data_IF_267481240449
#
_entry.id   IF_267481240449
#
_cell.length_a   1.000
_cell.length_b   1.000
_cell.length_c   1.000
_cell.angle_alpha   90.00
_cell.angle_beta   90.00
_cell.angle_gamma   90.00
#
_symmetry.space_group_name_H-M   'P 1'
#
loop_
_entity.id
_entity.type
_entity.pdbx_description
1 polymer ?
#
# COMPACT_ATOMS: atom_id res chain seq x y z
N UNK A 1 -35.71 -7.50 -18.59
CA UNK A 1 -35.48 -7.22 -17.72
C UNK A 1 -33.93 -7.91 -17.49
N UNK A 2 -34.04 -9.36 -16.95
CA UNK A 2 -32.88 -9.80 -16.90
C UNK A 2 -31.86 -10.28 -17.17
N UNK A 3 -32.32 -10.44 -18.77
CA UNK A 3 -30.88 -9.91 -19.83
C UNK A 3 -30.45 -9.03 -19.87
N UNK A 4 -30.63 -7.89 -19.55
CA UNK A 4 -30.64 -6.47 -19.79
C UNK A 4 -29.17 -6.04 -18.66
N UNK A 5 -29.98 -6.55 -17.33
CA UNK A 5 -28.89 -6.51 -16.35
C UNK A 5 -27.70 -6.92 -16.24
N UNK A 6 -28.13 -8.53 -16.75
CA UNK A 6 -26.54 -9.19 -17.17
C UNK A 6 -25.93 -8.81 -18.01
N UNK A 7 -26.06 -8.29 -19.17
CA UNK A 7 -25.41 -7.16 -19.96
C UNK A 7 -24.67 -6.41 -19.70
N UNK A 8 -25.45 -5.54 -18.41
CA UNK A 8 -24.75 -4.28 -18.36
C UNK A 8 -23.49 -5.15 -16.92
N UNK A 9 -24.01 -5.78 -16.53
CA UNK A 9 -22.62 -6.46 -15.15
C UNK A 9 -21.71 -7.07 -15.92
N UNK A 10 -21.65 -7.50 -17.37
CA UNK A 10 -20.63 -8.48 -18.30
C UNK A 10 -19.87 -6.88 -18.56
N UNK A 11 -20.64 -5.95 -18.77
CA UNK A 11 -20.22 -5.05 -19.89
C UNK A 11 -19.66 -3.89 -18.30
N UNK A 12 -19.62 -3.86 -17.12
CA UNK A 12 -19.29 -3.53 -15.95
C UNK A 12 -17.85 -4.08 -15.65
N UNK A 13 -17.83 -5.03 -15.78
CA UNK A 13 -16.36 -6.65 -16.07
C UNK A 13 -15.42 -6.39 -16.82
N UNK A 14 -15.88 -6.16 -18.37
CA UNK A 14 -15.16 -5.56 -19.01
C UNK A 14 -14.07 -4.75 -19.33
N UNK A 15 -15.01 -3.23 -18.59
CA UNK A 15 -14.08 -2.24 -18.49
C UNK A 15 -13.10 -2.46 -17.42
N UNK A 16 -13.70 -2.64 -16.17
CA UNK A 16 -13.21 -3.04 -15.13
C UNK A 16 -11.95 -3.67 -15.55
N UNK A 17 -11.61 -4.71 -15.93
CA UNK A 17 -10.73 -5.54 -16.66
C UNK A 17 -9.34 -4.89 -17.53
N UNK A 18 -10.11 -4.50 -18.62
CA UNK A 18 -9.45 -3.30 -19.49
C UNK A 18 -8.76 -2.04 -18.63
N UNK A 19 -9.74 -1.75 -17.79
CA UNK A 19 -8.88 -0.29 -17.08
C UNK A 19 -7.49 -1.06 -15.80
N UNK A 20 -7.79 -2.08 -15.56
CA UNK A 20 -6.48 -2.60 -14.57
C UNK A 20 -5.67 -3.18 -15.29
N UNK A 21 -5.88 -3.44 -16.61
CA UNK A 21 -4.36 -4.33 -17.41
C UNK A 21 -3.98 -3.04 -18.24
N UNK A 22 -4.65 -2.10 -18.30
CA UNK A 22 -4.37 -0.82 -19.49
C UNK A 22 -3.98 0.22 -18.58
N UNK A 23 -3.20 1.35 -18.67
CA UNK A 23 -2.19 2.15 -18.20
C UNK A 23 -2.57 3.39 -19.17
N UNK A 24 -2.65 3.11 -20.62
CA UNK A 24 -3.06 3.87 -21.41
C UNK A 24 -4.11 4.42 -22.19
N UNK A 25 -5.57 4.18 -21.24
CA UNK A 25 -6.55 4.46 -21.57
C UNK A 25 -7.08 5.57 -20.78
N UNK A 26 -7.20 7.10 -21.42
CA UNK A 26 -7.71 7.91 -21.04
C UNK A 26 -10.05 7.87 -20.94
N UNK A 27 -10.01 7.93 -19.64
CA UNK A 27 -11.39 7.67 -19.06
C UNK A 27 -12.11 8.35 -20.12
N UNK A 28 -11.69 9.61 -20.30
CA UNK A 28 -12.84 10.81 -20.72
C UNK A 28 -13.06 10.27 -22.79
N UNK A 29 -12.30 9.72 -23.03
CA UNK A 29 -12.77 9.25 -24.56
C UNK A 29 -13.65 8.28 -24.69
N UNK A 30 -12.75 7.21 -23.49
CA UNK A 30 -13.60 5.65 -23.13
C UNK A 30 -15.57 6.25 -22.97
N UNK A 31 -15.62 7.16 -22.53
CA UNK A 31 -17.02 7.51 -21.73
C UNK A 31 -17.48 8.04 -22.64
N UNK A 32 -16.83 8.82 -23.36
CA UNK A 32 -17.52 9.86 -24.73
C UNK A 32 -18.03 8.87 -25.77
N UNK A 33 -17.27 7.89 -26.23
CA UNK A 33 -17.04 6.91 -26.96
C UNK A 33 -18.24 5.91 -26.77
N UNK A 34 -18.47 4.97 -25.52
CA UNK A 34 -19.69 4.47 -25.04
C UNK A 34 -21.17 5.19 -24.90
N UNK A 35 -21.00 6.88 -25.20
CA UNK A 35 -22.12 8.20 -24.71
C UNK A 35 -22.83 7.80 -26.08
N UNK A 36 -21.91 7.86 -26.99
CA UNK A 36 -22.46 7.91 -28.51
C UNK A 36 -23.25 6.58 -28.78
N UNK A 37 -22.96 5.97 -28.35
CA UNK A 37 -23.76 4.23 -28.23
C UNK A 37 -25.29 4.57 -27.15
N UNK A 38 -24.72 4.88 -26.16
CA UNK A 38 -25.75 5.05 -24.73
C UNK A 38 -25.56 5.81 -24.01
N UNK A 39 -25.97 6.61 -23.59
CA UNK A 39 -25.84 7.26 -23.02
C UNK A 39 -26.14 6.83 -20.95
N UNK A 40 -26.43 6.01 -20.80
CA UNK A 40 -26.59 4.96 -19.44
C UNK A 40 -24.99 4.39 -19.61
N UNK A 41 -24.51 3.99 -20.48
CA UNK A 41 -23.23 3.10 -20.92
C UNK A 41 -22.08 4.31 -20.40
N UNK A 42 -22.06 5.51 -20.76
CA UNK A 42 -21.12 6.29 -20.53
C UNK A 42 -20.91 6.65 -19.14
N UNK A 43 -22.56 7.02 -18.47
CA UNK A 43 -22.66 6.94 -16.99
C UNK A 43 -22.50 6.01 -16.32
N UNK A 44 -22.39 4.78 -16.72
CA UNK A 44 -21.74 3.33 -15.97
C UNK A 44 -20.37 3.69 -15.76
N UNK A 45 -19.13 4.09 -17.30
CA UNK A 45 -18.06 4.50 -17.07
C UNK A 45 -17.33 5.41 -16.06
N UNK A 46 -18.41 6.23 -15.63
CA UNK A 46 -17.75 7.52 -14.89
C UNK A 46 -17.94 6.58 -13.53
N UNK A 47 -19.22 6.09 -12.99
CA UNK A 47 -19.64 5.18 -12.06
C UNK A 47 -17.70 4.54 -11.95
N UNK A 48 -18.12 3.72 -12.83
CA UNK A 48 -17.00 2.64 -12.36
C UNK A 48 -15.00 3.25 -12.54
N UNK A 49 -15.24 4.32 -12.94
CA UNK A 49 -13.80 5.52 -12.61
C UNK A 49 -13.76 5.86 -11.71
N UNK A 50 -15.07 6.33 -10.78
CA UNK A 50 -15.16 7.12 -9.73
C UNK A 50 -14.62 6.48 -8.31
N UNK A 51 -15.68 4.83 -8.70
CA UNK A 51 -14.66 3.84 -8.12
C UNK A 51 -13.78 3.57 -8.12
N UNK A 52 -12.85 3.27 -8.71
CA UNK A 52 -11.57 2.70 -8.93
C UNK A 52 -10.65 3.84 -8.40
N UNK A 53 -10.70 5.30 -8.22
CA UNK A 53 -10.41 6.16 -7.89
C UNK A 53 -10.70 6.03 -6.08
N UNK A 54 -11.75 6.09 -5.81
CA UNK A 54 -12.15 5.95 -4.32
C UNK A 54 -11.25 4.67 -3.91
N UNK A 55 -11.08 3.51 -4.51
CA UNK A 55 -10.24 2.23 -3.88
C UNK A 55 -8.89 2.36 -4.06
N UNK A 56 -8.56 2.82 -5.62
CA UNK A 56 -6.82 3.85 -5.26
C UNK A 56 -6.48 4.60 -4.43
N UNK A 57 -7.08 5.51 -3.73
CA UNK A 57 -7.21 6.41 -2.67
C UNK A 57 -7.08 5.53 -1.44
N UNK A 58 -7.79 4.73 -1.02
CA UNK A 58 -8.01 3.82 0.24
C UNK A 58 -6.88 3.10 0.23
N UNK A 59 -6.74 2.10 -0.66
CA UNK A 59 -5.07 1.11 -0.75
C UNK A 59 -3.97 1.73 -0.33
N UNK A 60 -3.95 3.11 -0.90
CA UNK A 60 -3.10 4.49 -1.06
C UNK A 60 -2.77 4.72 0.59
N UNK A 61 -4.12 5.04 1.17
CA UNK A 61 -3.84 5.26 2.54
C UNK A 61 -3.50 4.64 3.49
N UNK A 62 -3.97 2.89 3.10
CA UNK A 62 -3.38 1.56 3.95
C UNK A 62 -2.39 1.01 3.95
N UNK A 63 -1.63 2.01 2.80
CA UNK A 63 -0.22 0.98 2.86
C UNK A 63 0.84 2.50 3.45
N UNK A 64 0.00 3.42 3.16
CA UNK A 64 1.12 4.65 3.78
C UNK A 64 0.78 4.47 5.08
N UNK A 65 -0.07 4.27 5.58
CA UNK A 65 -0.30 4.24 6.98
C UNK A 65 0.49 2.78 7.64
N UNK A 66 0.61 1.56 7.01
CA UNK A 66 1.23 0.35 7.52
C UNK A 66 3.00 0.84 7.24
N UNK A 67 3.27 1.42 6.17
CA UNK A 67 4.59 2.38 5.68
C UNK A 67 5.04 3.04 6.96
N UNK A 68 4.20 3.94 7.38
CA UNK A 68 4.84 4.75 8.50
C UNK A 68 4.58 4.42 9.73
N UNK A 69 3.82 3.44 10.07
CA UNK A 69 3.78 2.42 10.97
C UNK A 69 5.42 1.88 11.30
N UNK A 70 5.82 1.09 10.40
CA UNK A 70 6.91 0.46 10.65
C UNK A 70 8.14 1.44 10.86
N UNK A 71 8.24 2.67 9.49
CA UNK A 71 9.14 3.46 9.57
C UNK A 71 9.54 4.10 11.17
N UNK A 72 8.32 4.41 11.36
CA UNK A 72 7.99 5.05 13.12
C UNK A 72 8.80 3.89 13.95
N UNK A 73 8.74 2.89 13.89
CA UNK A 73 8.71 1.48 14.92
C UNK A 73 10.45 2.08 14.77
N UNK A 74 10.83 2.00 13.65
CA UNK A 74 12.46 1.65 13.45
C UNK A 74 13.49 3.48 14.14
N UNK A 75 12.84 3.84 14.21
CA UNK A 75 13.29 5.15 14.67
C UNK A 75 13.09 5.03 16.11
N UNK A 76 11.75 4.51 16.70
CA UNK A 76 11.94 4.61 18.13
C UNK A 76 12.80 3.79 18.54
N UNK A 77 12.77 2.56 17.98
CA UNK A 77 13.83 1.78 18.59
C UNK A 77 15.24 1.91 18.26
N UNK A 78 16.05 3.03 17.49
CA UNK A 78 17.24 3.69 17.44
C UNK A 78 17.13 4.24 18.34
N UNK A 79 15.86 5.15 18.33
CA UNK A 79 16.24 6.21 20.00
C UNK A 79 16.88 5.63 21.40
N UNK A 80 15.41 4.58 21.37
CA UNK A 80 15.42 3.54 22.46
C UNK A 80 17.06 3.18 22.80
N UNK A 81 17.57 2.16 21.70
CA UNK A 81 18.57 1.35 21.65
C UNK A 81 19.94 2.65 22.06
N UNK A 82 19.80 3.48 21.17
CA UNK A 82 21.08 4.73 21.47
C UNK A 82 21.32 4.56 22.80
N UNK A 83 19.78 5.22 23.57
CA UNK A 83 19.60 5.35 25.21
C UNK A 83 20.58 4.30 25.81
N UNK A 84 20.49 3.19 25.78
CA UNK A 84 20.52 1.79 26.47
C UNK A 84 21.82 1.94 26.43
N UNK A 85 22.42 1.67 24.87
CA UNK A 85 23.68 0.93 24.92
C UNK A 85 24.31 1.91 24.13
N UNK A 86 24.50 3.55 23.94
CA UNK A 86 24.97 4.35 23.98
C UNK A 86 26.00 4.48 22.72
N UNK A 87 27.37 4.41 22.96
CA UNK A 87 28.29 4.15 21.87
C UNK A 87 28.67 2.95 21.36
N UNK A 88 28.22 2.26 21.81
CA UNK A 88 28.21 0.53 20.82
C UNK A 88 26.93 0.37 20.06
N UNK A 89 25.86 1.09 20.23
CA UNK A 89 24.86 1.23 19.02
C UNK A 89 25.73 1.95 18.06
N UNK A 90 26.22 1.62 16.95
CA UNK A 90 27.29 1.84 15.68
C UNK A 90 26.50 2.48 15.20
N UNK A 91 26.86 3.70 13.71
CA UNK A 91 25.85 4.10 12.97
C UNK A 91 25.13 3.02 11.88
N UNK A 92 26.70 1.89 11.79
CA UNK A 92 26.21 0.67 11.01
C UNK A 92 25.10 0.32 11.65
N UNK A 93 24.62 -0.34 12.72
CA UNK A 93 23.82 -1.17 13.29
C UNK A 93 22.16 -0.02 12.88
N UNK A 94 22.52 1.14 13.68
CA UNK A 94 21.57 2.00 13.17
C UNK A 94 20.57 1.93 11.76
N UNK A 95 21.48 1.75 10.73
CA UNK A 95 21.40 1.86 9.51
C UNK A 95 20.72 0.04 9.32
N UNK A 96 21.08 -0.97 9.62
CA UNK A 96 20.72 -2.33 9.70
C UNK A 96 19.61 -2.41 10.27
N UNK A 97 18.82 -1.73 11.07
CA UNK A 97 18.05 -1.49 12.22
C UNK A 97 16.68 -0.42 10.90
N UNK A 98 17.15 0.15 10.15
CA UNK A 98 16.32 1.45 9.36
C UNK A 98 16.30 0.02 7.86
N UNK A 99 17.09 -0.65 7.77
CA UNK A 99 16.70 -1.24 6.25
C UNK A 99 15.91 -3.11 7.07
N UNK A 100 16.25 -3.46 8.23
CA UNK A 100 15.03 -4.68 9.16
C UNK A 100 13.70 -4.59 8.20
N UNK A 101 13.35 -6.56 7.91
CA UNK A 101 12.29 -6.26 7.29
C UNK A 101 11.02 -6.37 8.79
N UNK A 102 9.89 -6.26 8.31
CA UNK A 102 8.99 -5.80 9.10
C UNK A 102 8.60 -7.25 10.70
N UNK A 103 9.13 -8.03 10.42
CA UNK A 103 9.44 -9.83 11.44
C UNK A 103 10.14 -8.89 12.22
N UNK A 104 11.62 -8.79 11.93
CA UNK A 104 12.70 -8.09 12.67
C UNK A 104 12.96 -7.03 13.67
N UNK A 105 11.91 -5.73 12.73
CA UNK A 105 12.08 -4.50 13.52
C UNK A 105 10.45 -5.15 14.56
N UNK A 106 10.00 -5.74 14.69
CA UNK A 106 8.46 -6.57 15.80
C UNK A 106 9.47 -6.76 16.84
N UNK A 107 10.25 -8.04 16.52
CA UNK A 107 11.09 -8.96 17.45
C UNK A 107 11.80 -7.43 18.32
N UNK A 108 12.89 -6.88 17.59
CA UNK A 108 13.21 -5.38 18.38
C UNK A 108 12.32 -5.04 19.17
N UNK A 109 11.69 -4.11 18.51
CA UNK A 109 10.19 -3.72 19.26
C UNK A 109 9.82 -4.05 20.95
N UNK A 110 9.57 -5.72 20.27
CA UNK A 110 8.58 -6.93 21.35
C UNK A 110 10.05 -6.64 22.34
N UNK A 111 11.03 -6.95 22.73
CA UNK A 111 12.51 -7.28 23.20
C UNK A 111 13.07 -6.09 23.40
N UNK A 112 12.82 -4.54 23.60
CA UNK A 112 13.05 -3.45 23.26
C UNK A 112 14.02 -2.91 24.65
N UNK A 113 13.78 -3.56 25.53
CA UNK A 113 14.24 -3.20 27.10
C UNK A 113 15.40 -4.21 27.58
N UNK A 114 14.94 -5.76 26.99
CA UNK A 114 15.74 -6.99 27.32
C UNK A 114 16.77 -7.31 26.10
N UNK A 115 16.46 -7.07 24.94
CA UNK A 115 17.62 -7.41 24.15
C UNK A 115 18.81 -6.99 24.45
N UNK A 116 19.89 -7.81 24.11
CA UNK A 116 21.57 -7.34 24.47
C UNK A 116 22.12 -6.96 23.42
N UNK A 117 23.17 -6.24 23.16
CA UNK A 117 23.99 -5.73 22.07
C UNK A 117 24.52 -6.81 21.69
N UNK A 118 25.01 -8.08 21.65
CA UNK A 118 25.46 -9.35 21.22
C UNK A 118 24.39 -9.45 20.40
N UNK A 119 23.08 -10.21 20.89
CA UNK A 119 21.83 -10.42 20.47
C UNK A 119 21.10 -9.52 19.37
N UNK A 120 21.03 -8.27 19.13
CA UNK A 120 20.70 -7.24 18.27
C UNK A 120 21.73 -7.55 17.14
N UNK A 121 23.34 -7.55 17.44
CA UNK A 121 24.31 -8.02 16.04
C UNK A 121 24.26 -9.04 15.71
N UNK A 122 23.47 -10.33 15.92
CA UNK A 122 23.47 -11.70 15.74
C UNK A 122 22.04 -11.25 14.81
N UNK A 123 21.12 -10.85 15.19
CA UNK A 123 19.55 -10.89 14.40
C UNK A 123 19.82 -9.54 12.75
N UNK A 124 20.60 -8.60 13.31
CA UNK A 124 21.01 -7.73 12.17
C UNK A 124 21.87 -8.23 11.18
N UNK A 125 22.76 -9.45 10.93
CA UNK A 125 23.66 -10.03 10.79
C UNK A 125 23.06 -10.79 9.08
#
# INVERSE_FOLDING_TARGET
>A
MQDKEKADEVFEMCIKYLLNVRDDIEIEELERTAKEESVERGELIMSIAEKLREEGIEKGIEKGIEKGKIEGKKEVAINVLSRRFGNELTEELKEKIRHADDETINYIGDNLLEITIEELKEILN
#
